data_IF_276847739913
#
_entry.id   IF_276847739913
#
_cell.length_a   1.000
_cell.length_b   1.000
_cell.length_c   1.000
_cell.angle_alpha   90.00
_cell.angle_beta   90.00
_cell.angle_gamma   90.00
#
_symmetry.space_group_name_H-M   'P 1'
#
loop_
_entity.id
_entity.type
_entity.pdbx_description
1 polymer ?
#
# COMPACT_ATOMS: atom_id res chain seq x y z
N UNK A 1 -26.86 23.10 -6.20
CA UNK A 1 -26.03 24.12 -7.44
C UNK A 1 -26.69 23.76 -8.64
N UNK A 2 -27.50 23.81 -9.25
CA UNK A 2 -27.28 23.31 -10.66
C UNK A 2 -25.84 24.09 -11.75
N UNK A 3 -25.39 22.39 -11.49
CA UNK A 3 -24.27 22.93 -12.59
C UNK A 3 -24.77 23.79 -14.57
N UNK A 4 -24.08 24.89 -14.34
CA UNK A 4 -24.27 25.61 -15.65
C UNK A 4 -24.62 24.41 -16.61
N UNK A 5 -25.87 25.07 -17.43
CA UNK A 5 -26.05 23.77 -18.46
C UNK A 5 -24.38 24.00 -19.42
N UNK A 6 -24.02 22.64 -19.87
CA UNK A 6 -23.04 22.75 -20.13
C UNK A 6 -22.94 23.00 -21.62
N UNK A 7 -23.23 23.95 -22.10
CA UNK A 7 -23.28 25.05 -23.58
C UNK A 7 -22.66 23.77 -23.94
N UNK A 8 -23.21 23.40 -25.50
CA UNK A 8 -23.07 22.07 -25.80
C UNK A 8 -21.63 22.17 -26.29
N UNK A 9 -20.74 21.38 -25.69
CA UNK A 9 -19.26 21.65 -26.46
C UNK A 9 -19.16 21.15 -27.85
N UNK A 10 -19.14 21.43 -28.99
CA UNK A 10 -19.34 21.08 -29.75
C UNK A 10 -18.74 19.48 -30.03
N UNK A 11 -18.63 18.66 -30.30
CA UNK A 11 -18.65 17.37 -29.67
C UNK A 11 -16.91 17.06 -30.97
N UNK A 12 -16.30 16.77 -30.25
CA UNK A 12 -14.76 16.62 -30.77
C UNK A 12 -14.77 15.38 -31.55
N UNK A 13 -15.01 15.57 -33.01
CA UNK A 13 -14.89 14.68 -34.22
C UNK A 13 -13.41 14.19 -33.75
N UNK A 14 -13.33 12.69 -33.66
CA UNK A 14 -11.65 11.97 -33.81
C UNK A 14 -11.74 11.50 -35.54
N UNK A 15 -10.85 11.65 -36.01
CA UNK A 15 -10.00 11.45 -37.26
C UNK A 15 -10.18 9.68 -36.99
N UNK A 16 -10.41 8.87 -37.94
CA UNK A 16 -10.20 7.36 -37.92
C UNK A 16 -8.92 6.68 -37.66
N UNK A 17 -7.94 7.41 -37.41
CA UNK A 17 -6.27 7.01 -37.10
C UNK A 17 -6.20 7.55 -35.62
N UNK A 18 -7.25 8.54 -34.58
CA UNK A 18 -7.01 8.86 -33.85
C UNK A 18 -7.76 7.66 -32.71
N UNK A 19 -8.76 7.54 -33.23
CA UNK A 19 -10.24 6.54 -32.50
C UNK A 19 -9.56 5.19 -32.76
N UNK A 20 -8.72 4.45 -33.79
CA UNK A 20 -7.88 3.74 -33.74
C UNK A 20 -7.24 3.56 -32.04
N UNK A 21 -5.92 4.63 -32.25
CA UNK A 21 -5.21 4.48 -31.29
C UNK A 21 -5.87 4.48 -29.90
N UNK A 22 -7.51 5.89 -29.90
CA UNK A 22 -7.66 5.84 -28.48
C UNK A 22 -8.18 4.48 -28.32
N UNK A 23 -8.80 4.10 -29.09
CA UNK A 23 -9.33 2.25 -28.64
C UNK A 23 -8.30 1.47 -28.67
N UNK A 24 -7.20 1.46 -29.23
CA UNK A 24 -5.84 0.43 -28.88
C UNK A 24 -5.27 0.91 -27.74
N UNK A 25 -5.18 2.30 -27.03
CA UNK A 25 -4.50 2.52 -25.66
C UNK A 25 -5.82 2.37 -24.77
N UNK A 26 -7.06 2.63 -24.66
CA UNK A 26 -8.34 1.88 -23.98
C UNK A 26 -8.18 0.58 -23.63
N UNK A 27 -7.81 -0.48 -24.25
CA UNK A 27 -7.50 -1.81 -23.71
C UNK A 27 -6.12 -2.11 -23.61
N UNK A 28 -5.46 -0.95 -23.15
CA UNK A 28 -3.92 -0.99 -22.44
C UNK A 28 -3.12 -1.00 -23.03
N UNK A 29 -3.03 -1.02 -24.57
CA UNK A 29 -1.75 -1.39 -25.61
C UNK A 29 -0.42 -0.43 -25.33
N UNK A 30 0.26 -0.75 -25.02
CA UNK A 30 1.70 0.21 -25.04
C UNK A 30 2.04 1.26 -25.70
N UNK A 31 2.66 2.07 -25.97
CA UNK A 31 2.47 2.29 -27.38
C UNK A 31 3.83 1.74 -28.26
N UNK A 32 4.46 1.38 -27.96
CA UNK A 32 5.10 -0.34 -28.78
C UNK A 32 4.15 -1.61 -28.92
N UNK A 33 3.53 -1.46 -28.45
CA UNK A 33 2.31 -2.91 -29.04
C UNK A 33 1.35 -1.47 -30.02
N UNK A 34 0.84 -0.62 -29.59
CA UNK A 34 0.15 0.09 -31.04
C UNK A 34 0.77 0.30 -31.77
N UNK A 35 1.93 0.71 -31.97
CA UNK A 35 2.94 0.86 -33.11
C UNK A 35 3.02 -0.31 -34.15
N UNK A 36 3.30 -1.66 -33.42
CA UNK A 36 3.28 -2.52 -34.30
C UNK A 36 1.67 -3.26 -34.91
N UNK A 37 0.87 -2.73 -34.15
CA UNK A 37 -0.54 -2.89 -34.43
C UNK A 37 -1.30 -2.17 -35.41
N UNK A 38 -0.98 -1.20 -35.68
CA UNK A 38 -1.11 -0.07 -36.93
C UNK A 38 0.01 0.39 -37.77
N UNK A 39 1.26 -0.62 -37.98
CA UNK A 39 2.16 -0.50 -38.59
C UNK A 39 2.91 0.81 -38.87
N UNK A 40 2.87 1.75 -37.32
CA UNK A 40 3.75 2.96 -37.69
C UNK A 40 4.88 2.78 -36.34
N UNK A 41 5.46 3.82 -36.45
CA UNK A 41 6.56 4.30 -35.39
C UNK A 41 5.66 4.27 -33.61
N UNK A 42 6.76 3.92 -32.59
CA UNK A 42 6.36 4.14 -31.37
C UNK A 42 6.21 5.75 -31.02
N UNK A 43 6.99 6.39 -32.08
CA UNK A 43 6.89 8.31 -32.26
C UNK A 43 5.54 8.44 -32.40
N UNK A 44 5.62 8.05 -33.91
CA UNK A 44 4.15 8.39 -34.58
C UNK A 44 3.07 7.96 -33.50
N UNK A 45 2.89 6.96 -32.41
CA UNK A 45 2.03 6.83 -31.55
C UNK A 45 1.77 7.48 -30.78
N UNK A 46 3.19 8.21 -29.82
CA UNK A 46 3.33 9.38 -29.06
C UNK A 46 2.80 10.76 -29.50
N UNK A 47 2.78 10.77 -30.87
CA UNK A 47 2.06 12.08 -31.20
C UNK A 47 0.88 12.20 -31.58
N UNK A 48 0.47 10.82 -31.95
CA UNK A 48 -1.66 10.49 -32.09
C UNK A 48 -1.97 10.61 -30.41
N UNK A 49 -1.34 10.24 -29.18
CA UNK A 49 -1.73 10.27 -28.13
C UNK A 49 -1.51 11.82 -27.52
N UNK A 50 -0.34 12.81 -27.80
CA UNK A 50 -0.53 14.13 -27.81
C UNK A 50 -1.55 15.07 -28.22
N UNK A 51 -2.34 14.82 -28.82
CA UNK A 51 -3.05 15.21 -30.17
C UNK A 51 -4.51 14.70 -30.00
N UNK A 52 -4.87 13.60 -29.36
CA UNK A 52 -5.62 13.20 -29.07
C UNK A 52 -5.89 13.98 -27.71
N UNK A 53 -4.70 14.31 -26.77
CA UNK A 53 -5.30 14.74 -25.33
C UNK A 53 -5.60 16.61 -25.95
N UNK A 54 -4.96 16.64 -26.69
CA UNK A 54 -5.33 18.47 -27.05
C UNK A 54 -6.63 18.30 -27.41
N UNK A 55 -7.09 17.48 -28.19
CA UNK A 55 -8.79 17.93 -29.08
C UNK A 55 -9.96 17.55 -27.89
N UNK A 56 -9.23 17.04 -26.44
CA UNK A 56 -10.18 16.36 -25.62
C UNK A 56 -9.81 17.60 -24.36
N UNK A 57 -8.98 18.07 -24.29
CA UNK A 57 -8.52 19.24 -23.65
C UNK A 57 -7.68 18.30 -22.17
N UNK A 58 -7.10 17.04 -22.22
CA UNK A 58 -6.81 16.38 -21.17
C UNK A 58 -5.61 16.51 -21.03
N UNK A 59 -5.25 16.16 -19.56
CA UNK A 59 -3.68 16.27 -19.13
C UNK A 59 -2.79 15.07 -19.61
N UNK A 60 -3.44 13.94 -19.71
CA UNK A 60 -3.06 12.73 -20.55
C UNK A 60 -3.99 11.67 -20.63
N UNK A 61 -3.34 10.68 -21.40
CA UNK A 61 -4.32 9.68 -22.36
C UNK A 61 -5.40 8.83 -21.71
N UNK A 62 -4.66 9.19 -20.09
CA UNK A 62 -6.37 8.25 -19.43
C UNK A 62 -7.24 9.17 -19.54
N UNK A 63 -6.86 10.21 -19.09
CA UNK A 63 -8.24 10.94 -19.09
C UNK A 63 -8.68 11.49 -20.34
N UNK A 64 -7.92 11.41 -21.72
CA UNK A 64 -9.00 11.00 -22.87
C UNK A 64 -9.55 9.82 -22.77
N UNK A 65 -9.34 9.08 -22.80
CA UNK A 65 -9.56 7.80 -23.03
C UNK A 65 -11.38 7.73 -22.17
N UNK A 66 -11.12 8.31 -20.72
CA UNK A 66 -12.20 8.47 -19.92
C UNK A 66 -12.92 9.30 -20.42
N UNK A 67 -13.02 10.51 -21.09
CA UNK A 67 -13.99 11.32 -21.72
C UNK A 67 -14.38 10.60 -23.22
N UNK A 68 -13.65 10.34 -24.07
CA UNK A 68 -13.74 9.51 -24.78
C UNK A 68 -15.40 8.21 -24.95
N UNK A 69 -15.29 7.73 -23.56
CA UNK A 69 -16.15 6.70 -23.20
C UNK A 69 -17.23 7.62 -22.83
N UNK A 70 -16.99 8.49 -21.92
CA UNK A 70 -18.43 8.96 -21.51
C UNK A 70 -19.13 10.17 -22.52
N UNK A 71 -18.18 10.38 -23.47
CA UNK A 71 -18.75 10.95 -24.39
C UNK A 71 -19.78 10.02 -26.13
N UNK A 72 -19.03 9.19 -25.75
CA UNK A 72 -19.19 8.01 -26.29
C UNK A 72 -18.66 7.62 -27.67
N UNK A 73 -17.94 8.84 -27.94
CA UNK A 73 -16.86 8.08 -29.37
C UNK A 73 -16.10 6.96 -28.85
N UNK A 74 -16.09 6.28 -28.14
CA UNK A 74 -15.38 5.29 -27.43
C UNK A 74 -15.98 4.23 -27.48
N UNK A 75 -16.63 3.50 -28.27
CA UNK A 75 -17.69 2.04 -28.03
C UNK A 75 -17.30 1.18 -27.13
N UNK A 76 -18.06 1.12 -25.91
CA UNK A 76 -17.78 0.46 -24.91
C UNK A 76 -19.33 -1.09 -25.09
N UNK A 77 -18.52 -2.39 -24.79
CA UNK A 77 -19.55 -3.56 -24.74
C UNK A 77 -20.03 -3.51 -23.52
N UNK A 78 -21.33 -3.04 -22.71
CA UNK A 78 -21.61 -3.17 -21.83
C UNK A 78 -21.84 -4.41 -21.53
N UNK A 79 -21.29 -5.65 -20.39
CA UNK A 79 -21.67 -6.75 -19.97
C UNK A 79 -22.82 -7.03 -19.70
N UNK A 80 -23.86 -7.99 -20.07
CA UNK A 80 -24.90 -8.37 -19.66
C UNK A 80 -24.97 -9.08 -18.22
N UNK A 81 -25.38 -8.48 -17.20
CA UNK A 81 -25.51 -8.89 -15.82
C UNK A 81 -24.66 -8.96 -15.25
N UNK A 82 -23.15 -8.23 -15.16
CA UNK A 82 -21.85 -8.25 -14.70
C UNK A 82 -22.32 -8.79 -13.46
N UNK A 83 -21.13 -9.81 -12.76
CA UNK A 83 -21.36 -9.68 -11.12
C UNK A 83 -20.14 -8.97 -10.92
N UNK A 84 -20.58 -7.28 -10.54
CA UNK A 84 -20.09 -6.19 -10.39
C UNK A 84 -18.57 -6.84 -9.45
N UNK A 85 -17.37 -6.85 -9.83
CA UNK A 85 -16.38 -7.30 -8.76
C UNK A 85 -16.28 -6.13 -7.72
N UNK A 86 -16.37 -6.41 -6.41
CA UNK A 86 -16.35 -6.16 -5.27
C UNK A 86 -15.00 -5.12 -5.40
N UNK A 87 -15.22 -3.45 -5.33
CA UNK A 87 -13.71 -2.67 -5.19
C UNK A 87 -14.06 -2.32 -3.69
N UNK A 88 -12.88 -1.94 -3.35
CA UNK A 88 -13.21 -1.40 -1.62
C UNK A 88 -13.61 0.17 -2.33
N UNK A 89 -14.02 0.90 -0.94
CA UNK A 89 -14.51 2.57 -1.36
C UNK A 89 -13.35 3.40 -1.79
N UNK A 90 -11.75 2.69 -1.17
CA UNK A 90 -10.73 3.71 -1.28
C UNK A 90 -10.55 3.31 -2.73
N UNK A 91 -10.29 1.73 -3.27
CA UNK A 91 -10.12 1.50 -4.55
C UNK A 91 -11.12 2.02 -5.48
N UNK A 92 -12.41 2.46 -5.02
CA UNK A 92 -13.50 3.35 -6.15
C UNK A 92 -12.80 4.89 -6.41
N UNK A 93 -12.47 4.98 -5.11
CA UNK A 93 -12.00 6.55 -4.97
C UNK A 93 -10.72 7.11 -5.97
N UNK A 94 -9.86 5.64 -5.56
CA UNK A 94 -8.12 6.08 -6.42
C UNK A 94 -8.53 5.51 -8.10
N UNK A 95 -9.73 5.04 -8.13
CA UNK A 95 -10.22 4.57 -9.59
C UNK A 95 -10.42 5.61 -10.30
N UNK A 96 -11.72 6.34 -9.55
CA UNK A 96 -12.31 7.42 -9.97
C UNK A 96 -11.26 8.87 -10.30
N UNK A 97 -10.07 8.75 -9.28
CA UNK A 97 -9.10 9.76 -9.60
C UNK A 97 -8.65 9.62 -10.94
N UNK A 98 -8.01 8.34 -10.60
CA UNK A 98 -7.32 7.88 -11.88
C UNK A 98 -8.18 8.57 -13.00
N UNK A 99 -9.03 7.83 -13.07
CA UNK A 99 -10.02 8.35 -14.38
C UNK A 99 -10.29 9.53 -14.45
N UNK A 100 -10.36 11.17 -13.46
CA UNK A 100 -9.65 11.95 -13.74
C UNK A 100 -8.42 12.66 -14.35
N UNK A 101 -7.54 11.73 -14.71
CA UNK A 101 -5.89 11.94 -15.10
C UNK A 101 -5.39 12.32 -13.95
N UNK A 102 -5.73 12.09 -12.48
CA UNK A 102 -4.53 12.48 -11.79
C UNK A 102 -3.81 11.24 -11.50
N UNK A 103 -2.29 11.71 -11.37
CA UNK A 103 -0.95 10.81 -11.47
C UNK A 103 -1.04 9.94 -9.96
N UNK A 104 -0.53 8.91 -10.17
CA UNK A 104 -0.09 8.31 -8.32
C UNK A 104 0.40 8.95 -7.42
N UNK A 105 0.99 10.37 -7.35
CA UNK A 105 1.09 11.28 -6.70
C UNK A 105 0.53 12.29 -6.21
N UNK A 106 0.02 12.76 -7.11
CA UNK A 106 -1.28 13.32 -7.00
C UNK A 106 -2.41 12.96 -5.68
N UNK A 107 -3.03 11.47 -6.27
CA UNK A 107 -3.72 10.69 -5.78
C UNK A 107 -3.35 10.66 -4.66
N UNK A 108 -1.60 10.12 -4.10
CA UNK A 108 -0.79 9.31 -2.94
C UNK A 108 -1.43 11.31 -2.06
N UNK A 109 -0.97 12.37 -2.46
CA UNK A 109 -1.56 13.14 -1.62
C UNK A 109 -2.80 14.10 -1.56
N UNK A 110 -3.89 13.49 -2.20
CA UNK A 110 -5.24 13.68 -2.35
C UNK A 110 -5.74 13.01 -1.69
N UNK A 111 -5.51 11.50 -1.05
CA UNK A 111 -5.61 10.83 -0.50
C UNK A 111 -4.84 10.78 1.00
N UNK A 112 -3.91 11.53 0.98
CA UNK A 112 -3.15 11.52 2.42
C UNK A 112 -2.41 10.22 2.19
N UNK A 113 -2.22 9.60 1.70
CA UNK A 113 -1.24 8.19 1.38
C UNK A 113 -0.31 8.07 1.08
N UNK A 114 1.00 6.80 0.84
CA UNK A 114 1.51 6.74 0.40
C UNK A 114 1.59 6.75 -1.29
N UNK A 115 2.47 6.57 -2.09
CA UNK A 115 2.36 6.59 -3.95
C UNK A 115 2.32 5.08 -3.45
N UNK A 116 3.21 4.99 -2.81
CA UNK A 116 3.47 3.13 -2.62
C UNK A 116 2.28 2.16 -2.40
N UNK A 117 1.45 2.55 -1.64
CA UNK A 117 -0.40 2.16 -1.11
C UNK A 117 -1.32 2.69 -2.27
N UNK A 118 -0.63 4.00 -3.17
CA UNK A 118 -1.67 4.09 -4.07
C UNK A 118 -1.32 2.80 -5.41
N UNK A 119 0.08 2.52 -5.52
CA UNK A 119 0.44 1.74 -6.62
C UNK A 119 -0.21 0.34 -6.09
N UNK A 120 0.00 -0.52 -4.86
CA UNK A 120 -0.67 -1.49 -4.53
C UNK A 120 -1.95 -1.55 -4.77
N UNK A 121 -2.95 -0.65 -4.51
CA UNK A 121 -4.20 -0.63 -4.48
C UNK A 121 -4.41 -0.60 -6.41
N UNK A 122 -3.37 0.43 -7.11
CA UNK A 122 -3.98 -0.03 -8.72
C UNK A 122 -3.52 -0.90 -8.83
N UNK A 123 -2.41 -2.30 -8.23
CA UNK A 123 -2.50 -3.58 -9.00
C UNK A 123 -3.95 -4.35 -8.06
N UNK A 124 -4.01 -4.49 -7.34
CA UNK A 124 -5.34 -4.87 -6.32
C UNK A 124 -6.63 -4.60 -7.44
N UNK A 125 -6.95 -3.32 -7.96
CA UNK A 125 -8.12 -2.74 -8.77
C UNK A 125 -7.55 -3.49 -10.01
N UNK A 126 -6.59 -3.49 -10.60
CA UNK A 126 -6.03 -3.95 -11.79
C UNK A 126 -6.46 -5.99 -11.87
N UNK A 127 -5.83 -6.76 -10.79
CA UNK A 127 -6.43 -7.62 -10.35
C UNK A 127 -7.79 -7.68 -10.30
N UNK A 128 -8.71 -7.45 -9.82
CA UNK A 128 -10.04 -7.60 -9.31
C UNK A 128 -10.88 -7.25 -10.85
N UNK A 129 -10.45 -6.45 -11.88
CA UNK A 129 -11.35 -5.95 -12.89
C UNK A 129 -10.70 -7.10 -13.87
N UNK A 130 -9.51 -7.94 -13.66
CA UNK A 130 -9.03 -8.95 -14.77
C UNK A 130 -8.28 -7.95 -16.17
N UNK A 131 -7.89 -6.84 -15.80
CA UNK A 131 -7.33 -5.77 -16.77
C UNK A 131 -5.68 -5.92 -16.42
N UNK A 132 -5.05 -6.06 -17.63
CA UNK A 132 -3.55 -5.67 -17.91
C UNK A 132 -2.75 -4.33 -17.32
N UNK A 133 -3.53 -3.36 -17.71
CA UNK A 133 -3.04 -1.82 -17.26
C UNK A 133 -4.11 -1.53 -17.13
N UNK A 134 -3.59 -0.43 -16.11
CA UNK A 134 -4.79 1.05 -15.52
C UNK A 134 -5.67 1.44 -17.08
N UNK A 135 -5.51 1.52 -17.57
CA UNK A 135 -6.27 2.15 -18.82
C UNK A 135 -7.14 0.98 -18.85
N UNK A 136 -6.49 -0.38 -18.91
CA UNK A 136 -7.59 -1.18 -19.34
C UNK A 136 -8.73 -1.52 -18.33
N UNK A 137 -8.30 -1.47 -16.76
CA UNK A 137 -8.70 -1.19 -15.85
C UNK A 137 -10.21 -0.32 -15.62
N UNK A 138 -9.61 0.89 -16.59
CA UNK A 138 -10.91 1.87 -16.78
C UNK A 138 -11.78 1.03 -17.22
N UNK A 139 -11.63 0.90 -18.76
CA UNK A 139 -12.40 0.70 -19.54
C UNK A 139 -13.44 -0.66 -19.15
N UNK A 140 -12.80 -1.22 -18.48
CA UNK A 140 -13.41 -2.64 -17.45
C UNK A 140 -14.46 -1.90 -16.79
N UNK A 141 -13.90 -1.17 -16.26
CA UNK A 141 -14.97 -0.62 -15.35
C UNK A 141 -16.33 0.38 -16.17
N UNK A 142 -16.23 0.79 -16.80
CA UNK A 142 -17.21 1.26 -17.88
C UNK A 142 -18.03 -0.14 -18.45
N UNK A 143 -17.84 -1.12 -19.15
CA UNK A 143 -18.00 -2.26 -19.37
C UNK A 143 -18.79 -2.88 -18.20
N UNK A 144 -18.36 -3.43 -16.97
CA UNK A 144 -19.06 -3.50 -16.08
C UNK A 144 -19.61 -2.65 -15.69
N UNK A 145 -20.18 -1.34 -15.87
CA UNK A 145 -21.20 -0.38 -14.87
C UNK A 145 -20.91 -0.31 -13.61
N UNK A 146 -19.84 -0.16 -13.59
CA UNK A 146 -19.09 0.73 -12.30
C UNK A 146 -18.85 2.37 -12.72
N UNK A 147 -18.93 2.39 -13.61
CA UNK A 147 -18.83 3.80 -14.27
C UNK A 147 -20.03 3.42 -15.07
N UNK A 148 -21.18 4.82 -15.06
CA UNK A 148 -22.18 5.12 -15.98
C UNK A 148 -21.89 6.11 -17.26
N UNK A 149 -22.25 5.67 -18.29
CA UNK A 149 -22.14 6.94 -19.34
C UNK A 149 -22.56 8.55 -19.18
N UNK A 150 -22.24 9.45 -19.13
CA UNK A 150 -22.85 10.66 -19.35
C UNK A 150 -22.78 10.94 -17.51
N UNK A 151 -22.65 9.91 -16.80
CA UNK A 151 -22.16 10.37 -15.11
C UNK A 151 -21.06 11.21 -15.18
N UNK A 152 -21.28 12.45 -14.97
CA UNK A 152 -19.66 13.18 -14.19
C UNK A 152 -19.24 12.44 -12.78
N UNK A 153 -18.01 11.74 -12.73
CA UNK A 153 -17.80 11.21 -11.73
C UNK A 153 -17.26 12.32 -10.91
N UNK A 154 -18.11 13.04 -9.29
CA UNK A 154 -17.75 13.55 -8.74
C UNK A 154 -15.81 12.93 -7.87
N UNK A 155 -15.19 14.33 -8.05
CA UNK A 155 -13.88 14.41 -7.39
C UNK A 155 -14.72 14.04 -6.20
N UNK A 156 -14.04 12.53 -5.34
CA UNK A 156 -14.46 11.66 -4.41
C UNK A 156 -14.33 12.64 -3.12
N UNK A 157 -13.47 13.47 -3.52
CA UNK A 157 -12.69 14.11 -2.34
C UNK A 157 -13.43 15.88 -2.17
N UNK A 158 -13.37 16.39 -3.96
CA UNK A 158 -14.55 17.25 -3.54
C UNK A 158 -15.67 17.39 -2.83
N UNK A 159 -16.28 15.69 -3.29
CA UNK A 159 -17.96 15.69 -2.59
C UNK A 159 -17.37 15.72 -1.45
N UNK A 160 -16.38 14.84 -0.57
CA UNK A 160 -16.34 14.77 0.58
C UNK A 160 -15.63 16.09 1.26
N UNK A 161 -15.01 16.90 0.96
CA UNK A 161 -14.84 18.35 1.30
C UNK A 161 -15.83 19.20 1.26
N UNK A 162 -16.68 19.27 0.10
CA UNK A 162 -18.08 19.90 0.60
C UNK A 162 -18.86 19.22 1.30
N UNK A 163 -19.59 18.13 1.34
CA UNK A 163 -20.40 17.28 2.78
C UNK A 163 -19.38 17.79 4.11
N UNK A 164 -18.20 17.68 3.98
CA UNK A 164 -17.50 18.26 5.46
C UNK A 164 -17.27 19.88 5.70
N UNK A 165 -17.70 20.85 4.52
CA UNK A 165 -17.84 22.14 4.68
C UNK A 165 -18.70 22.64 4.89
N UNK A 166 -19.80 21.89 5.44
CA UNK A 166 -21.37 21.99 6.19
C UNK A 166 -21.46 21.10 7.46
N UNK A 167 -20.42 20.40 7.81
CA UNK A 167 -20.43 19.77 8.96
C UNK A 167 -20.65 20.34 10.23
N UNK A 168 -21.12 20.61 10.85
CA UNK A 168 -20.83 21.75 12.59
C UNK A 168 -20.30 20.43 13.48
N UNK A 169 -19.61 21.33 14.66
CA UNK A 169 -19.45 20.32 16.11
C UNK A 169 -19.72 20.91 17.04
N UNK A 170 -20.32 20.83 17.55
CA UNK A 170 -20.80 21.65 19.04
C UNK A 170 -19.92 20.95 20.17
N UNK A 171 -19.42 21.67 20.92
CA UNK A 171 -18.79 21.74 22.12
C UNK A 171 -19.65 22.47 23.33
N UNK A 172 -20.33 21.91 24.59
CA UNK A 172 -21.30 22.68 25.46
C UNK A 172 -21.98 23.67 25.07
N UNK A 173 -22.88 23.35 23.83
CA UNK A 173 -23.90 23.96 23.03
C UNK A 173 -23.26 25.05 22.34
N UNK A 174 -21.68 25.38 21.94
CA UNK A 174 -21.60 26.36 20.87
C UNK A 174 -20.80 25.25 19.88
N UNK A 175 -21.97 25.48 18.81
CA UNK A 175 -21.38 24.99 17.36
C UNK A 175 -20.99 26.01 16.56
N UNK A 176 -19.79 25.08 15.70
CA UNK A 176 -18.97 25.94 14.97
C UNK A 176 -18.62 24.80 13.74
N UNK A 177 -18.30 25.65 12.63
CA UNK A 177 -18.22 24.66 11.19
C UNK A 177 -16.91 24.08 11.55
N UNK A 178 -16.57 22.65 11.53
CA UNK A 178 -15.28 22.04 11.16
C UNK A 178 -14.33 22.39 10.92
N UNK A 179 -14.46 23.26 9.19
CA UNK A 179 -13.12 23.96 8.71
C UNK A 179 -13.01 25.50 9.34
N UNK A 180 -13.72 25.99 10.45
CA UNK A 180 -13.35 27.31 10.96
C UNK A 180 -12.35 26.74 12.22
N UNK A 181 -12.76 25.34 13.18
CA UNK A 181 -11.58 24.89 13.97
C UNK A 181 -10.48 24.09 13.04
N UNK A 182 -10.20 24.69 12.01
CA UNK A 182 -9.32 23.74 11.16
C UNK A 182 -8.79 22.27 11.06
N UNK A 183 -10.11 21.99 10.81
CA UNK A 183 -10.09 20.38 10.63
C UNK A 183 -10.59 20.37 9.20
N UNK A 184 -10.13 19.86 8.18
CA UNK A 184 -10.20 19.45 7.23
C UNK A 184 -9.53 18.25 6.58
N UNK A 185 -9.34 17.41 7.43
CA UNK A 185 -8.79 15.99 6.67
C UNK A 185 -9.90 15.07 7.54
N UNK A 186 -10.28 14.07 6.61
CA UNK A 186 -10.94 13.25 6.60
C UNK A 186 -11.06 12.02 7.99
N UNK A 187 -9.61 11.79 8.12
CA UNK A 187 -9.05 11.60 9.27
C UNK A 187 -9.66 11.87 10.55
N UNK A 188 -9.10 13.16 10.65
CA UNK A 188 -9.35 13.85 11.79
C UNK A 188 -11.46 14.27 11.97
N UNK A 189 -11.79 14.43 11.17
CA UNK A 189 -13.29 14.14 11.53
C UNK A 189 -14.08 12.72 11.67
N UNK A 190 -13.80 11.83 10.81
CA UNK A 190 -14.24 10.10 11.63
C UNK A 190 -13.93 9.60 13.02
N UNK A 191 -12.55 10.41 13.47
CA UNK A 191 -12.20 10.69 14.87
C UNK A 191 -13.30 11.49 15.45
N UNK A 192 -13.24 13.23 15.04
CA UNK A 192 -14.34 13.67 15.74
C UNK A 192 -15.78 12.74 16.26
N UNK A 193 -16.63 12.14 15.04
CA UNK A 193 -16.98 11.48 14.84
C UNK A 193 -17.79 10.68 15.94
N UNK A 194 -16.66 9.51 16.04
CA UNK A 194 -16.45 8.42 16.81
C UNK A 194 -15.58 8.60 18.60
N UNK A 195 -15.46 10.36 18.50
CA UNK A 195 -15.43 10.78 20.05
C UNK A 195 -16.44 11.33 20.46
N UNK A 196 -17.79 11.91 19.44
CA UNK A 196 -19.10 12.06 20.03
C UNK A 196 -19.98 11.12 20.21
N UNK A 197 -19.28 9.58 19.59
CA UNK A 197 -19.82 8.40 20.51
C UNK A 197 -19.48 8.04 21.40
N UNK A 198 -18.17 8.08 21.68
CA UNK A 198 -17.66 8.03 23.23
C UNK A 198 -18.12 9.07 24.02
N UNK A 199 -19.58 8.86 24.72
CA UNK A 199 -20.14 9.45 26.18
C UNK A 199 -18.99 9.18 27.04
N UNK A 200 -18.47 9.97 27.46
CA UNK A 200 -17.68 10.60 28.76
C UNK A 200 -16.94 9.57 29.28
N UNK A 201 -15.80 9.30 28.37
CA UNK A 201 -14.95 7.99 28.89
C UNK A 201 -13.57 8.11 28.46
N UNK A 202 -12.65 7.67 28.86
CA UNK A 202 -11.13 6.97 28.48
C UNK A 202 -11.45 6.49 26.65
N UNK A 203 -10.82 6.83 25.53
CA UNK A 203 -10.63 5.96 24.75
C UNK A 203 -9.04 5.54 24.54
N UNK A 204 -8.91 4.82 23.95
CA UNK A 204 -7.11 3.90 23.74
C UNK A 204 -7.22 4.00 22.47
N UNK A 205 -5.82 4.10 21.57
CA UNK A 205 -5.95 4.00 20.62
C UNK A 205 -5.91 2.52 19.39
N UNK A 206 -6.21 1.59 20.10
CA UNK A 206 -6.56 0.16 19.87
C UNK A 206 -7.88 0.14 20.00
N UNK A 207 -9.05 0.65 20.68
CA UNK A 207 -10.11 0.57 20.72
C UNK A 207 -11.08 1.28 19.25
N UNK A 208 -10.40 2.56 19.07
CA UNK A 208 -10.66 2.75 17.95
C UNK A 208 -9.92 2.64 16.53
N UNK A 209 -8.77 1.86 16.49
CA UNK A 209 -8.48 1.32 15.55
C UNK A 209 -9.43 -0.19 15.20
N UNK A 210 -9.57 -1.13 16.47
CA UNK A 210 -10.68 -2.00 16.58
C UNK A 210 -11.90 -1.84 15.71
N UNK A 211 -12.19 -0.21 15.54
CA UNK A 211 -13.60 0.29 15.40
C UNK A 211 -13.64 0.74 13.55
N UNK A 212 -12.49 -0.39 13.12
CA UNK A 212 -12.15 0.10 11.15
C UNK A 212 -11.99 1.48 11.31
N UNK A 213 -11.08 1.92 11.81
CA UNK A 213 -10.48 3.23 11.67
C UNK A 213 -9.07 2.95 11.00
N UNK A 214 -9.01 3.76 10.00
CA UNK A 214 -7.75 3.21 9.13
C UNK A 214 -6.96 2.36 8.61
N UNK A 215 -8.07 1.36 8.27
CA UNK A 215 -7.80 -0.36 7.55
C UNK A 215 -6.19 -0.50 6.53
N UNK A 216 -6.37 0.22 5.89
CA UNK A 216 -5.02 1.07 5.20
C UNK A 216 -3.56 0.79 5.62
N UNK A 217 -3.28 1.11 6.79
CA UNK A 217 -2.26 0.65 7.43
C UNK A 217 -1.91 -1.00 7.69
N UNK A 218 -0.31 -1.14 7.37
CA UNK A 218 0.49 -2.32 7.11
C UNK A 218 0.47 -2.89 8.66
N UNK A 219 0.23 -2.48 9.22
CA UNK A 219 0.10 -2.90 10.76
C UNK A 219 -0.39 -2.44 11.65
N UNK A 220 -0.33 -3.68 12.85
CA UNK A 220 -1.11 -2.81 13.98
C UNK A 220 -1.12 -1.52 14.42
N UNK A 221 0.52 -1.71 14.44
CA UNK A 221 1.37 -0.55 15.35
C UNK A 221 0.61 0.90 14.82
N UNK A 222 1.50 0.96 13.19
CA UNK A 222 1.23 1.59 12.22
C UNK A 222 -0.38 2.24 12.33
N UNK A 223 -1.67 1.13 12.60
CA UNK A 223 -3.00 2.29 13.13
C UNK A 223 -2.75 2.88 14.22
N UNK A 224 -2.13 2.29 15.48
CA UNK A 224 -2.37 2.99 16.72
C UNK A 224 -1.16 4.46 16.72
N UNK A 225 -0.62 4.40 16.11
CA UNK A 225 0.26 5.12 15.63
C UNK A 225 -0.03 6.49 15.21
N UNK A 226 -0.81 5.72 13.89
CA UNK A 226 -1.80 7.32 12.67
C UNK A 226 -2.68 7.71 13.92
N UNK A 227 -3.60 6.96 14.71
CA UNK A 227 -4.95 7.41 15.28
C UNK A 227 -4.11 7.99 16.43
N UNK A 228 -2.84 8.00 17.24
CA UNK A 228 -2.31 8.74 18.11
C UNK A 228 -2.03 9.97 17.56
N UNK A 229 -2.08 10.51 16.35
CA UNK A 229 -1.60 11.41 15.88
C UNK A 229 -2.88 12.40 15.30
N UNK A 230 -3.70 11.62 14.87
CA UNK A 230 -4.95 12.70 14.77
C UNK A 230 -5.43 12.67 15.73
N UNK A 231 -5.71 12.24 17.01
CA UNK A 231 -5.90 12.70 18.16
C UNK A 231 -5.71 13.67 18.99
N UNK A 232 -3.94 13.59 18.72
CA UNK A 232 -3.51 14.70 18.96
C UNK A 232 -3.39 16.18 17.99
N UNK A 233 -3.64 16.03 17.06
CA UNK A 233 -4.09 17.16 16.46
C UNK A 233 -5.23 17.47 16.21
N UNK A 234 -6.44 16.84 16.64
CA UNK A 234 -7.72 17.50 16.55
C UNK A 234 -7.86 17.78 18.23
N UNK A 235 -6.80 17.18 19.34
CA UNK A 235 -7.14 17.86 20.49
C UNK A 235 -6.76 19.07 20.68
N UNK A 236 -5.57 19.58 19.38
CA UNK A 236 -4.89 21.06 19.35
C UNK A 236 -5.77 21.87 19.04
N UNK A 237 -6.36 21.64 17.98
CA UNK A 237 -6.93 22.22 17.37
C UNK A 237 -8.57 22.43 18.03
N UNK A 238 -9.15 21.65 18.78
CA UNK A 238 -10.06 22.07 19.17
C UNK A 238 -9.52 22.76 20.82
N UNK A 239 -8.42 22.73 21.17
CA UNK A 239 -8.29 23.69 22.65
C UNK A 239 -7.92 24.96 21.95
N UNK A 240 -7.29 25.15 20.40
CA UNK A 240 -7.43 26.91 20.38
C UNK A 240 -8.41 27.24 19.86
N UNK A 241 -9.56 26.56 19.51
CA UNK A 241 -11.03 27.03 19.01
C UNK A 241 -11.81 27.34 20.28
N UNK A 242 -11.77 26.70 21.27
CA UNK A 242 -12.29 26.76 22.13
C UNK A 242 -11.76 27.51 23.83
N UNK A 243 -10.38 27.80 23.72
CA UNK A 243 -10.06 28.27 24.94
C UNK A 243 -9.57 27.17 25.80
N UNK A 244 -9.89 25.47 25.64
CA UNK A 244 -9.69 24.71 26.79
C UNK A 244 -9.75 23.60 26.33
N UNK A 245 -8.56 22.66 27.13
CA UNK A 245 -9.24 21.22 26.59
C UNK A 245 -9.78 20.13 26.38
N UNK A 246 -10.27 20.02 25.55
CA UNK A 246 -11.24 19.71 25.51
C UNK A 246 -10.81 17.45 25.39
N UNK A 247 -9.86 17.52 24.66
CA UNK A 247 -9.05 16.21 24.87
C UNK A 247 -7.80 15.89 25.52
N UNK A 248 -7.78 15.38 26.86
CA UNK A 248 -6.30 15.33 26.75
C UNK A 248 -5.75 13.85 27.08
N UNK A 249 -4.53 13.94 26.71
CA UNK A 249 -3.86 12.63 26.99
C UNK A 249 -3.04 12.03 28.22
N UNK A 250 -4.07 11.37 29.05
CA UNK A 250 -3.68 11.08 30.07
C UNK A 250 -2.29 9.73 30.40
N UNK A 251 -1.81 8.96 29.05
CA UNK A 251 -0.98 8.52 29.64
C UNK A 251 -0.44 7.59 28.43
N UNK A 252 0.31 6.58 28.54
CA UNK A 252 0.66 5.25 27.48
C UNK A 252 0.67 3.69 28.11
N UNK A 253 -0.81 2.87 27.59
CA UNK A 253 -1.54 1.50 28.08
C UNK A 253 -0.36 0.64 27.34
N UNK A 254 1.01 0.25 27.26
CA UNK A 254 2.02 -0.48 26.26
C UNK A 254 2.15 0.39 25.28
N UNK A 255 1.75 -0.30 24.30
CA UNK A 255 2.01 0.32 22.66
C UNK A 255 1.01 1.15 22.25
N UNK A 256 -0.35 1.54 22.99
CA UNK A 256 -1.46 2.41 22.96
C UNK A 256 -1.41 3.27 23.66
N UNK A 257 -1.79 4.37 23.30
CA UNK A 257 -2.04 6.16 23.91
C UNK A 257 -3.27 6.26 23.90
N UNK A 258 -3.95 6.40 25.84
CA UNK A 258 -4.74 6.56 26.27
C UNK A 258 -5.50 8.32 26.57
N UNK A 259 -6.57 8.45 26.21
CA UNK A 259 -7.00 9.94 25.95
C UNK A 259 -8.21 9.87 26.79
N UNK A 260 -8.62 11.19 27.60
CA UNK A 260 -9.55 11.36 27.56
C UNK A 260 -10.69 12.38 27.33
N UNK A 261 -12.18 12.45 27.04
CA UNK A 261 -12.61 13.34 26.30
C UNK A 261 -13.16 14.08 27.87
N UNK A 262 -13.42 15.26 28.09
CA UNK A 262 -13.26 16.04 29.11
C UNK A 262 -14.88 16.92 28.76
N UNK A 263 -15.40 17.55 27.69
CA UNK A 263 -16.63 18.30 27.07
C UNK A 263 -17.43 17.12 26.26
N UNK A 264 -19.03 16.89 26.27
CA UNK A 264 -19.55 16.35 24.95
C UNK A 264 -19.32 17.25 23.69
N UNK A 265 -18.80 16.29 23.41
CA UNK A 265 -18.75 16.88 21.90
C UNK A 265 -20.23 16.13 20.98
N UNK A 266 -20.87 17.07 20.17
CA UNK A 266 -21.97 16.51 19.22
C UNK A 266 -21.25 16.88 17.89
N UNK A 267 -21.36 15.75 17.49
CA UNK A 267 -21.04 15.93 15.79
C UNK A 267 -22.50 15.91 14.27
N UNK A 268 -22.55 16.66 13.51
CA UNK A 268 -23.72 16.57 12.74
C UNK A 268 -24.14 17.72 11.51
N UNK A 269 -24.92 17.59 11.00
CA UNK A 269 -25.26 18.51 10.06
C UNK A 269 -26.31 19.38 10.60
N UNK A 270 -25.92 20.60 10.40
CA UNK A 270 -26.92 22.08 10.74
C UNK A 270 -28.25 21.62 10.94
N UNK A 271 -28.71 21.10 9.90
CA UNK A 271 -30.48 20.77 10.33
C UNK A 271 -30.42 19.80 11.60
N UNK A 272 -29.48 18.68 11.67
CA UNK A 272 -29.61 17.91 13.08
C UNK A 272 -29.02 18.74 14.34
N UNK A 273 -28.12 19.82 14.12
CA UNK A 273 -27.56 20.51 15.59
C UNK A 273 -28.40 21.12 16.58
N UNK A 274 -29.69 21.52 15.28
CA UNK A 274 -31.04 21.89 16.03
C UNK A 274 -31.72 20.63 17.11
N UNK A 275 -31.99 20.18 16.53
CA UNK A 275 -32.64 18.78 16.97
C UNK A 275 -31.87 18.36 18.67
N UNK A 276 -30.49 18.02 17.88
CA UNK A 276 -29.35 17.62 18.84
C UNK A 276 -29.74 18.69 20.20
N UNK A 277 -29.49 20.00 20.17
CA UNK A 277 -29.34 20.95 21.29
C UNK A 277 -30.53 20.97 22.26
N UNK A 278 -32.04 20.37 21.93
CA UNK A 278 -32.99 20.15 21.99
C UNK A 278 -33.51 18.80 22.98
N UNK A 279 -32.45 17.78 22.71
CA UNK A 279 -31.74 16.74 24.24
C UNK A 279 -31.16 16.93 24.89
N UNK A 280 -30.20 17.74 24.72
CA UNK A 280 -28.78 17.66 25.96
C UNK A 280 -29.39 18.06 27.13
N UNK A 281 -30.36 19.59 26.65
CA UNK A 281 -30.78 19.96 28.22
C UNK A 281 -31.86 19.50 29.16
N UNK A 282 -31.79 18.37 28.60
CA UNK A 282 -32.64 17.20 29.74
C UNK A 282 -31.41 16.21 30.50
N UNK A 283 -30.36 16.05 30.42
CA UNK A 283 -29.72 14.69 31.15
C UNK A 283 -29.24 16.02 32.29
N UNK A 284 -29.80 16.73 33.07
CA UNK A 284 -29.03 17.33 34.40
C UNK A 284 -30.11 16.65 35.35
N UNK A 285 -28.87 15.65 36.06
CA UNK A 285 -29.20 15.38 37.73
C UNK A 285 -29.34 13.93 37.84
N UNK A 286 -29.41 12.88 37.26
CA UNK A 286 -29.93 11.67 38.27
C UNK A 286 -28.65 10.97 38.76
N UNK A 287 -28.01 11.38 39.77
CA UNK A 287 -26.99 10.41 41.01
C UNK A 287 -27.03 8.91 40.26
N UNK A 288 -26.01 8.43 40.45
CA UNK A 288 -25.45 7.06 40.38
C UNK A 288 -26.25 5.86 40.88
N UNK A 289 -27.25 4.65 40.37
CA UNK A 289 -27.81 3.78 41.53
C UNK A 289 -26.79 2.52 40.47
N UNK A 290 -25.48 2.23 41.23
CA UNK A 290 -24.84 0.80 40.54
C UNK A 290 -26.25 -0.18 40.28
N UNK A 291 -26.59 -0.35 38.89
CA UNK A 291 -27.33 -1.54 38.89
C UNK A 291 -26.45 -2.99 38.29
N UNK A 292 -26.12 -3.66 39.36
CA UNK A 292 -25.44 -4.89 39.35
C UNK A 292 -26.77 -5.61 38.28
N UNK A 293 -26.68 -5.70 37.15
CA UNK A 293 -27.28 -6.97 36.38
C UNK A 293 -26.21 -7.90 36.37
N UNK A 294 -26.04 -8.73 37.20
CA UNK A 294 -25.49 -10.20 37.18
C UNK A 294 -26.43 -10.74 35.86
N UNK A 295 -25.50 -10.61 34.68
CA UNK A 295 -26.12 -11.53 33.16
C UNK A 295 -24.80 -12.77 32.99
N UNK A 296 -25.84 -14.25 33.46
CA UNK A 296 -25.49 -15.20 33.01
C UNK A 296 -24.85 -15.12 31.96
N UNK A 297 -23.38 -15.42 31.46
CA UNK A 297 -22.75 -15.54 29.92
C UNK A 297 -23.09 -16.86 29.65
N UNK A 298 -24.16 -17.15 28.70
CA UNK A 298 -24.65 -18.70 28.05
C UNK A 298 -23.27 -19.01 26.85
N UNK A 299 -22.40 -19.40 27.62
CA UNK A 299 -21.54 -19.86 26.22
C UNK A 299 -22.30 -20.65 24.98
N UNK A 300 -21.88 -20.17 24.18
CA UNK A 300 -22.82 -21.03 22.91
C UNK A 300 -21.56 -21.67 22.18
N UNK A 301 -21.28 -23.18 22.69
CA UNK A 301 -20.36 -23.95 21.84
C UNK A 301 -20.56 -23.94 20.21
N UNK A 302 -20.03 -23.82 19.46
CA UNK A 302 -20.43 -23.98 18.29
C UNK A 302 -19.36 -25.51 17.65
N UNK A 303 -20.63 -26.39 17.69
CA UNK A 303 -19.93 -27.87 17.12
C UNK A 303 -19.69 -27.33 15.45
N UNK A 304 -18.35 -27.90 15.39
CA UNK A 304 -17.53 -28.30 13.78
C UNK A 304 -18.08 -29.68 13.71
N UNK A 305 -18.56 -29.76 12.21
CA UNK A 305 -18.83 -31.37 11.93
C UNK A 305 -18.70 -31.10 10.44
N UNK A 306 -17.53 -32.56 10.42
CA UNK A 306 -16.26 -32.43 8.98
C UNK A 306 -17.52 -32.06 7.56
N UNK A 307 -17.03 -31.57 6.87
CA UNK A 307 -17.19 -31.49 5.20
C UNK A 307 -15.94 -32.43 4.60
N UNK A 308 -15.91 -33.15 4.31
CA UNK A 308 -15.57 -34.10 3.69
C UNK A 308 -15.19 -33.39 1.91
N UNK A 309 -14.14 -32.81 1.48
CA UNK A 309 -14.33 -32.65 -0.13
C UNK A 309 -13.09 -32.83 -0.50
N UNK A 310 -12.75 -33.58 -1.34
CA UNK A 310 -11.85 -34.35 -2.42
C UNK A 310 -11.21 -33.68 -3.48
N UNK A 311 -10.47 -32.82 -3.87
CA UNK A 311 -9.89 -32.63 -5.25
C UNK A 311 -9.95 -31.08 -5.85
N UNK A 312 -8.41 -30.35 -5.82
CA UNK A 312 -7.83 -30.49 -6.71
C UNK A 312 -6.76 -29.94 -5.89
N UNK A 313 -5.09 -29.79 -5.70
CA UNK A 313 -4.22 -29.00 -4.60
C UNK A 313 -4.45 -28.01 -5.91
N UNK A 314 -4.12 -26.97 -5.72
CA UNK A 314 -3.37 -25.61 -6.26
C UNK A 314 -2.34 -25.57 -5.63
N UNK A 315 -1.38 -25.47 -5.99
CA UNK A 315 0.13 -25.26 -5.34
C UNK A 315 0.29 -24.46 -4.19
N UNK A 316 0.05 -25.00 -2.87
CA UNK A 316 0.57 -24.45 -1.80
C UNK A 316 1.94 -23.73 -1.83
N UNK A 317 2.17 -22.45 -1.68
CA UNK A 317 3.06 -21.73 -1.10
C UNK A 317 3.89 -22.48 -0.22
N UNK A 318 5.20 -23.48 -0.30
CA UNK A 318 5.81 -23.81 0.70
C UNK A 318 6.78 -22.72 1.30
N UNK A 319 6.02 -22.36 2.44
CA UNK A 319 6.51 -21.99 3.36
C UNK A 319 7.51 -23.03 4.75
N UNK A 320 8.84 -22.69 4.91
CA UNK A 320 9.31 -23.66 5.91
C UNK A 320 8.23 -24.28 6.83
N UNK A 321 8.93 -25.66 7.56
CA UNK A 321 8.52 -25.73 8.84
C UNK A 321 9.83 -25.48 10.00
N UNK A 322 9.46 -24.53 10.97
CA UNK A 322 10.64 -23.93 11.68
C UNK A 322 11.18 -24.92 12.94
N UNK A 323 10.61 -26.24 12.78
CA UNK A 323 10.85 -27.52 13.62
C UNK A 323 12.39 -27.94 13.05
N UNK A 324 13.18 -27.12 11.70
CA UNK A 324 14.17 -27.84 10.96
C UNK A 324 15.35 -27.00 11.54
N UNK A 325 15.32 -25.93 12.00
CA UNK A 325 15.92 -24.36 12.12
C UNK A 325 16.30 -24.89 13.66
N UNK A 326 17.96 -24.78 13.91
CA UNK A 326 18.71 -24.45 15.42
C UNK A 326 18.01 -23.31 15.98
N UNK A 327 17.66 -23.18 17.25
CA UNK A 327 17.48 -22.48 17.86
C UNK A 327 18.71 -21.44 18.52
N UNK A 328 19.31 -20.08 17.56
CA UNK A 328 20.04 -19.48 18.23
C UNK A 328 19.89 -18.51 18.88
N UNK A 329 20.71 -18.11 19.96
CA UNK A 329 20.27 -17.36 21.50
C UNK A 329 20.33 -15.96 21.29
N UNK A 330 18.42 -15.47 21.77
CA UNK A 330 17.89 -14.22 21.57
C UNK A 330 18.98 -12.68 21.97
N UNK A 331 19.98 -13.27 23.22
CA UNK A 331 20.83 -12.08 23.42
C UNK A 331 21.88 -11.83 22.84
N UNK A 332 22.30 -12.83 21.90
CA UNK A 332 23.22 -12.82 20.62
C UNK A 332 22.50 -12.08 19.48
N UNK A 333 21.28 -12.44 19.35
CA UNK A 333 20.59 -11.68 17.85
C UNK A 333 20.39 -10.55 18.07
N UNK A 334 19.99 -10.03 19.73
CA UNK A 334 19.68 -8.38 20.09
C UNK A 334 20.90 -7.20 20.17
N UNK A 335 22.17 -8.27 20.33
CA UNK A 335 23.35 -7.13 20.56
C UNK A 335 24.23 -8.02 18.80
N UNK A 336 23.98 -8.42 18.23
CA UNK A 336 24.77 -8.47 16.65
C UNK A 336 25.11 -7.17 15.95
N UNK A 337 24.61 -6.34 15.81
CA UNK A 337 24.71 -4.39 15.74
C UNK A 337 25.85 -4.07 16.35
N UNK A 338 26.66 -4.51 17.87
CA UNK A 338 27.18 -3.95 18.59
C UNK A 338 28.66 -5.15 18.71
N UNK A 339 28.54 -6.20 18.01
CA UNK A 339 29.68 -7.24 18.25
C UNK A 339 30.45 -7.23 17.25
N UNK A 340 31.97 -7.48 17.38
CA UNK A 340 32.46 -7.67 16.47
C UNK A 340 32.27 -8.55 15.72
N UNK A 341 32.44 -8.60 14.36
CA UNK A 341 31.89 -9.44 13.06
C UNK A 341 32.49 -10.96 12.92
N UNK A 342 33.93 -10.76 13.52
CA UNK A 342 34.89 -12.02 13.48
C UNK A 342 34.50 -12.91 15.01
N UNK A 343 33.77 -12.60 15.70
CA UNK A 343 32.82 -12.86 16.90
C UNK A 343 31.61 -13.71 16.67
N UNK A 344 31.05 -12.54 15.65
CA UNK A 344 29.80 -13.30 15.07
C UNK A 344 29.91 -14.52 14.42
N UNK A 345 31.19 -14.67 13.32
CA UNK A 345 31.12 -15.76 12.42
C UNK A 345 32.31 -16.91 13.42
N UNK A 346 32.44 -16.75 14.15
CA UNK A 346 33.05 -18.01 15.35
C UNK A 346 32.36 -18.29 15.90
N UNK A 347 31.19 -17.77 16.37
CA UNK A 347 29.79 -18.16 16.48
C UNK A 347 29.15 -19.63 16.57
N UNK A 348 29.24 -20.79 17.24
CA UNK A 348 28.90 -22.10 16.63
C UNK A 348 27.57 -22.07 16.38
N UNK A 349 26.50 -21.93 16.84
CA UNK A 349 25.23 -21.38 16.75
C UNK A 349 24.77 -20.72 15.19
N UNK A 350 25.82 -19.53 15.25
CA UNK A 350 25.30 -18.99 13.32
C UNK A 350 25.86 -19.58 12.65
N UNK A 351 27.26 -20.77 12.98
CA UNK A 351 27.74 -21.58 11.98
C UNK A 351 26.84 -22.86 11.52
N UNK A 352 26.30 -23.07 12.52
CA UNK A 352 25.18 -24.28 12.10
C UNK A 352 23.65 -24.26 11.58
N UNK A 353 23.09 -22.74 11.45
CA UNK A 353 22.10 -21.74 10.79
C UNK A 353 22.17 -21.93 9.59
N UNK A 354 23.74 -20.83 9.31
CA UNK A 354 24.39 -20.93 7.78
C UNK A 354 24.50 -22.05 7.03
N UNK A 355 25.47 -23.44 7.56
CA UNK A 355 24.82 -24.44 7.41
C UNK A 355 23.87 -25.29 7.18
N UNK A 356 22.74 -25.26 8.27
CA UNK A 356 21.25 -25.48 7.51
C UNK A 356 21.01 -25.29 6.72
N UNK A 357 21.07 -23.60 6.34
CA UNK A 357 20.46 -22.98 5.10
C UNK A 357 21.04 -23.76 3.88
N UNK A 358 22.10 -23.98 4.11
CA UNK A 358 22.85 -24.27 2.82
C UNK A 358 22.67 -25.45 2.33
N UNK A 359 22.71 -26.61 3.61
CA UNK A 359 22.25 -28.18 3.30
C UNK A 359 20.73 -28.41 3.30
N UNK A 360 20.15 -27.38 3.48
CA UNK A 360 18.57 -27.63 2.81
C UNK A 360 18.47 -27.29 1.60
N UNK A 361 19.38 -26.37 1.07
CA UNK A 361 19.14 -25.97 -0.31
C UNK A 361 18.88 -25.18 -0.55
N UNK A 362 18.48 -24.11 0.47
CA UNK A 362 17.33 -22.76 0.73
C UNK A 362 18.33 -21.52 -0.30
N UNK A 363 19.21 -21.76 -0.22
CA UNK A 363 20.49 -20.87 -1.63
C UNK A 363 20.08 -20.96 -3.08
N UNK A 364 19.21 -22.26 -3.32
CA UNK A 364 19.34 -22.69 -4.56
C UNK A 364 18.28 -22.33 -5.26
N UNK A 365 17.01 -21.70 -4.71
CA UNK A 365 16.10 -20.66 -5.19
C UNK A 365 16.67 -19.32 -5.46
N UNK A 366 17.89 -19.30 -4.78
CA UNK A 366 18.03 -17.68 -4.86
C UNK A 366 19.60 -17.38 -6.55
N UNK A 367 18.40 -17.18 -7.21
CA UNK A 367 19.68 -16.93 -8.58
C UNK A 367 21.08 -16.41 -8.31
N UNK A 368 22.11 -17.16 -8.64
CA UNK A 368 23.48 -16.75 -8.31
C UNK A 368 23.53 -15.15 -8.47
N UNK A 369 23.18 -14.26 -9.04
CA UNK A 369 23.03 -13.03 -9.28
C UNK A 369 22.72 -12.15 -7.79
N UNK A 370 22.01 -12.32 -7.00
CA UNK A 370 21.81 -12.38 -5.81
C UNK A 370 22.96 -11.95 -4.79
N UNK A 371 23.70 -13.17 -4.41
CA UNK A 371 24.90 -13.60 -3.26
C UNK A 371 26.09 -12.73 -4.00
N UNK A 372 26.08 -12.83 -5.64
CA UNK A 372 27.79 -12.30 -6.20
C UNK A 372 27.20 -10.65 -6.14
N UNK A 373 26.72 -9.93 -6.09
CA UNK A 373 25.99 -8.83 -5.34
C UNK A 373 26.41 -8.01 -4.19
N UNK A 374 26.23 -8.99 -3.49
CA UNK A 374 26.92 -9.40 -1.91
C UNK A 374 27.59 -9.24 -1.62
N UNK A 375 28.82 -10.19 -2.52
CA UNK A 375 30.65 -10.29 -2.77
C UNK A 375 31.03 -8.69 -2.99
N UNK A 376 30.61 -8.14 -3.46
CA UNK A 376 31.44 -6.60 -4.34
C UNK A 376 30.65 -5.49 -3.56
N UNK A 377 30.03 -5.89 -2.53
CA UNK A 377 29.04 -4.97 -1.87
C UNK A 377 28.54 -4.20 -3.06
N UNK A 378 28.08 -4.27 -3.88
CA UNK A 378 27.55 -3.80 -4.93
C UNK A 378 26.15 -4.59 -4.98
N UNK A 379 24.86 -3.64 -4.15
CA UNK A 379 23.36 -3.72 -4.07
C UNK A 379 22.72 -3.10 -5.03
N UNK A 380 22.39 -3.25 -6.26
CA UNK A 380 21.53 -2.36 -6.67
C UNK A 380 20.06 -2.08 -6.46
N UNK A 381 19.52 -3.32 -6.14
CA UNK A 381 18.17 -3.86 -6.30
C UNK A 381 17.36 -4.05 -5.02
N UNK A 382 18.23 -4.49 -3.72
CA UNK A 382 17.19 -4.38 -2.74
C UNK A 382 16.62 -3.60 -1.67
N UNK A 383 16.58 -1.95 -2.49
CA UNK A 383 16.15 -1.39 -2.44
C UNK A 383 13.93 -1.31 -2.65
N UNK A 384 13.83 -2.31 -3.38
CA UNK A 384 12.02 -2.70 -3.69
C UNK A 384 11.33 -3.97 -2.31
N UNK A 385 12.36 -4.51 -1.84
CA UNK A 385 11.51 -5.54 -1.25
C UNK A 385 12.64 -5.84 0.22
N UNK A 386 12.64 -5.70 1.47
CA UNK A 386 13.75 -6.54 2.50
C UNK A 386 12.52 -7.74 2.66
N UNK A 387 13.44 -8.66 2.13
CA UNK A 387 13.56 -10.22 2.57
C UNK A 387 13.36 -10.43 3.86
N UNK A 388 12.13 -10.63 4.71
CA UNK A 388 12.75 -10.90 6.16
C UNK A 388 12.55 -12.19 6.95
N UNK A 389 13.43 -12.35 8.03
CA UNK A 389 13.58 -13.68 8.55
C UNK A 389 12.10 -13.27 9.74
N UNK A 390 11.56 -14.78 9.72
CA UNK A 390 10.44 -14.58 11.00
C UNK A 390 11.09 -15.33 12.28
N UNK A 391 11.04 -14.72 13.11
CA UNK A 391 11.10 -15.17 14.39
C UNK A 391 10.58 -14.71 15.79
N UNK A 392 10.35 -15.46 16.90
CA UNK A 392 9.64 -15.08 17.91
C UNK A 392 8.36 -13.72 18.07
N UNK A 393 8.01 -13.99 16.52
CA UNK A 393 6.53 -13.28 15.91
C UNK A 393 7.49 -11.44 15.70
N UNK A 394 8.61 -11.55 15.27
CA UNK A 394 9.21 -10.49 14.70
C UNK A 394 9.95 -10.83 13.40
N UNK A 395 9.95 -9.65 12.51
CA UNK A 395 10.66 -9.76 11.38
C UNK A 395 11.66 -9.09 11.31
N UNK A 396 13.35 -9.65 11.12
CA UNK A 396 14.67 -9.18 10.80
C UNK A 396 14.94 -9.38 9.33
N UNK A 397 15.27 -8.51 8.84
CA UNK A 397 15.34 -8.16 7.35
C UNK A 397 16.72 -8.94 6.96
N UNK A 398 16.77 -9.91 6.08
CA UNK A 398 17.69 -10.71 5.51
C UNK A 398 19.05 -9.77 5.59
N UNK A 399 19.06 -9.01 4.76
CA UNK A 399 20.30 -7.67 4.77
C UNK A 399 20.69 -7.10 5.52
N UNK A 400 20.06 -7.40 7.07
CA UNK A 400 20.61 -7.08 8.71
C UNK A 400 21.35 -8.09 8.91
N UNK A 401 20.83 -9.68 8.67
CA UNK A 401 21.52 -10.43 9.16
C UNK A 401 23.19 -10.53 8.20
N UNK A 402 23.18 -10.59 6.98
CA UNK A 402 23.90 -10.36 5.42
C UNK A 402 25.23 -9.50 5.61
N UNK A 403 24.75 -8.75 6.52
CA UNK A 403 25.81 -7.65 6.50
C UNK A 403 26.91 -7.88 7.88
N UNK A 404 26.81 -8.66 9.32
CA UNK A 404 27.71 -9.39 9.52
C UNK A 404 28.13 -10.50 9.52
N UNK A 405 27.82 -11.17 8.70
CA UNK A 405 29.03 -12.13 7.48
C UNK A 405 29.87 -10.96 5.99
N UNK A 406 31.01 -10.96 6.80
CA UNK A 406 31.51 -9.94 6.08
C UNK A 406 31.49 -9.80 4.72
N UNK A 407 31.28 -8.44 3.83
CA UNK A 407 31.59 -8.27 2.31
C UNK A 407 32.38 -10.42 2.45
N UNK A 408 31.77 -10.65 1.04
CA UNK A 408 32.03 -12.34 0.79
C UNK A 408 33.63 -11.69 -0.02
N UNK A 409 34.22 -10.70 0.20
CA UNK A 409 35.60 -10.27 0.35
C UNK A 409 36.26 -11.23 0.79
N UNK A 410 37.37 -12.37 0.66
CA UNK A 410 38.22 -13.44 1.20
C UNK A 410 37.01 -14.93 1.22
N UNK A 411 36.34 -15.66 0.81
CA UNK A 411 35.91 -16.86 0.30
C UNK A 411 36.31 -16.86 -1.11
N UNK A 412 37.84 -17.27 -1.41
CA UNK A 412 37.69 -17.95 -2.56
C UNK A 412 37.24 -18.97 -3.65
N UNK A 413 36.72 -19.13 -4.37
CA UNK A 413 36.07 -19.85 -5.76
C UNK A 413 35.71 -21.22 -4.82
N UNK A 414 36.49 -22.04 -4.33
CA UNK A 414 36.31 -23.23 -4.05
C UNK A 414 35.50 -23.10 -2.76
N UNK A 415 35.78 -22.20 -1.39
CA UNK A 415 35.00 -22.01 -0.67
C UNK A 415 34.12 -21.92 -0.80
N UNK A 416 33.71 -20.67 -1.59
CA UNK A 416 31.98 -20.67 -1.88
C UNK A 416 31.39 -22.03 -2.78
N UNK A 417 31.99 -22.56 -3.74
CA UNK A 417 31.78 -23.88 -4.41
C UNK A 417 31.11 -24.59 -3.62
N UNK A 418 31.76 -25.27 -2.00
CA UNK A 418 31.77 -26.26 -0.98
C UNK A 418 30.69 -26.02 -0.32
N UNK A 419 30.17 -24.29 -0.09
CA UNK A 419 29.51 -23.59 0.59
C UNK A 419 27.96 -23.57 0.12
N UNK A 420 28.27 -23.27 -1.11
CA UNK A 420 26.70 -23.07 -2.13
C UNK A 420 26.08 -24.70 -2.93
N UNK A 421 27.23 -25.60 -2.52
CA UNK A 421 26.85 -26.96 -3.58
C UNK A 421 27.00 -26.50 -5.07
N UNK A 422 27.57 -25.67 -5.51
CA UNK A 422 27.81 -25.34 -7.05
C UNK A 422 29.60 -25.28 -7.36
N UNK A 423 29.40 -25.62 -9.05
CA UNK A 423 30.89 -25.58 -9.45
C UNK A 423 31.42 -24.54 -9.57
N UNK A 424 32.83 -24.47 -9.09
CA UNK A 424 33.56 -23.22 -9.12
C UNK A 424 33.06 -22.18 -10.93
N UNK A 425 33.35 -23.24 -11.44
CA UNK A 425 33.36 -22.29 -12.63
C UNK A 425 31.29 -21.88 -12.87
N UNK A 426 30.44 -22.48 -12.61
CA UNK A 426 29.39 -21.97 -12.13
C UNK A 426 29.49 -20.31 -11.59
N UNK A 427 30.13 -20.11 -10.21
CA UNK A 427 30.44 -19.40 -9.42
C UNK A 427 30.88 -18.22 -10.84
N UNK A 428 32.43 -18.74 -11.00
CA UNK A 428 32.92 -17.80 -11.54
C UNK A 428 32.06 -16.77 -12.95
N UNK A 429 31.24 -18.02 -13.83
CA UNK A 429 30.36 -17.39 -14.77
C UNK A 429 29.32 -16.10 -14.42
N UNK A 430 28.44 -16.54 -12.98
CA UNK A 430 28.13 -15.59 -12.65
C UNK A 430 28.48 -14.27 -12.48
N UNK A 431 29.53 -14.15 -11.71
CA UNK A 431 30.41 -12.82 -11.68
C UNK A 431 30.84 -12.12 -12.99
N UNK A 432 31.31 -13.11 -14.01
CA UNK A 432 31.33 -12.76 -15.17
C UNK A 432 30.62 -11.60 -15.56
N UNK A 433 29.45 -12.53 -15.89
CA UNK A 433 28.45 -11.85 -15.76
C UNK A 433 27.72 -10.58 -14.95
N UNK A 434 27.57 -10.11 -13.63
CA UNK A 434 27.22 -8.98 -12.92
C UNK A 434 28.45 -7.95 -13.15
N UNK A 435 29.97 -8.33 -13.52
CA UNK A 435 30.85 -7.18 -13.64
C UNK A 435 30.45 -6.74 -14.91
N UNK A 436 29.99 -7.70 -16.19
CA UNK A 436 29.74 -7.08 -17.59
C UNK A 436 28.60 -6.42 -17.25
N UNK A 437 26.98 -5.91 -16.52
CA UNK A 437 25.99 -5.56 -15.93
C UNK A 437 26.55 -4.43 -15.30
N UNK A 438 27.30 -4.56 -14.43
CA UNK A 438 27.78 -3.20 -13.43
C UNK A 438 29.08 -2.17 -13.91
N UNK A 439 30.21 -2.78 -14.55
CA UNK A 439 31.04 -1.95 -15.03
C UNK A 439 31.08 -0.53 -15.02
N UNK A 440 29.88 -0.40 -15.72
CA UNK A 440 29.97 1.48 -16.16
C UNK A 440 29.24 1.69 -14.84
N UNK A 441 28.61 1.33 -13.77
CA UNK A 441 28.15 2.06 -12.89
C UNK A 441 29.32 2.10 -11.45
N UNK A 442 30.45 0.93 -12.06
CA UNK A 442 31.57 0.78 -11.06
C UNK A 442 32.40 0.07 -11.68
N UNK A 443 33.53 1.55 -12.02
CA UNK A 443 34.76 1.35 -12.48
C UNK A 443 35.42 0.38 -12.00
N UNK A 444 35.24 0.16 -10.59
CA UNK A 444 36.38 -0.64 -9.57
C UNK A 444 35.83 -2.02 -9.80
N UNK A 445 35.05 -3.11 -10.54
CA UNK A 445 34.68 -3.71 -10.93
C UNK A 445 35.47 -4.25 -12.43
N UNK A 446 36.15 -3.02 -12.87
CA UNK A 446 36.46 -3.75 -14.37
C UNK A 446 37.93 -4.61 -14.21
N UNK A 447 38.20 -4.01 -13.26
CA UNK A 447 39.67 -4.31 -12.65
C UNK A 447 39.97 -6.09 -12.03
N UNK A 448 38.78 -6.57 -11.89
CA UNK A 448 38.57 -8.08 -11.64
C UNK A 448 38.21 -8.81 -12.48
N UNK A 449 37.51 -8.54 -14.08
CA UNK A 449 37.57 -8.89 -14.96
C UNK A 449 38.63 -9.82 -15.87
N UNK A 450 39.61 -9.51 -16.26
CA UNK A 450 40.94 -10.47 -15.99
C UNK A 450 41.09 -11.53 -15.40
N UNK A 451 41.44 -11.19 -13.91
CA UNK A 451 41.31 -12.45 -12.53
C UNK A 451 40.37 -13.71 -13.27
N UNK A 452 38.89 -13.21 -13.17
CA UNK A 452 38.21 -13.99 -13.31
C UNK A 452 37.88 -14.76 -14.85
N UNK A 453 38.43 -13.87 -15.93
CA UNK A 453 38.15 -14.81 -17.22
C UNK A 453 39.78 -15.59 -17.25
N UNK A 454 40.57 -15.37 -16.56
CA UNK A 454 41.50 -16.64 -16.29
C UNK A 454 41.27 -17.56 -15.59
N UNK A 455 40.71 -17.18 -14.94
CA UNK A 455 40.25 -18.35 -13.34
C UNK A 455 39.25 -19.42 -14.25
N UNK A 456 38.13 -18.82 -15.37
CA UNK A 456 37.22 -19.47 -16.21
C UNK A 456 37.84 -20.40 -16.75
N UNK A 457 38.95 -19.90 -17.78
CA UNK A 457 39.81 -20.59 -18.76
C UNK A 457 40.93 -21.53 -18.01
N UNK A 458 41.15 -21.82 -16.61
CA UNK A 458 42.29 -22.56 -16.20
C UNK A 458 40.89 -23.77 -15.26
N UNK A 459 39.60 -23.52 -14.83
CA UNK A 459 38.93 -24.45 -15.01
C UNK A 459 38.06 -25.21 -16.09
N UNK A 460 37.91 -24.30 -17.40
CA UNK A 460 37.70 -25.08 -18.43
C UNK A 460 38.62 -26.23 -19.17
N UNK A 461 39.70 -25.94 -18.58
CA UNK A 461 40.61 -26.93 -19.67
C UNK A 461 40.91 -27.76 -18.71
N UNK A 462 40.80 -28.16 -17.13
CA UNK A 462 40.48 -29.17 -16.39
C UNK A 462 39.01 -29.76 -16.60
#
# INVERSE_FOLDING_TARGET
MERPEQTTAERVTLSPALLSELTLASLGNSAQQSANAQEITEGGVKKRRKLINRLYGTRNIRQAIFEGMQNGDLPINLEGDPVLPHLSPTQQVMLALAANGYYAEEIAKRCTVSRHTVNSNFEAIRHRLNARSMNHAMRRAFELGLFKVGEAIPDPIEEQQQKFKDLQVAVGGVALKASEIGINNLNELELLSLLGDVQDGYFTSKNMADMGFLESADSKASRYHAYGRAASSVSQKLAQAFGQQIIERVGNNGNSRRYIVKTSLEVGQPDEMSQIASFSGKTSNRRGRMISTGQKRTRRKFNKTPTHAIGISARDDEYLDHSSLPELNSDFLSSLGKRDPQEVLENTEVKIAIESIVKQGLLIDYRPRVIVSFRYGVSPDLKRTPLMLKRNGTYVPLREVMQYIPPYQGLDVDSASQILGLRPLAILQAEKALIASYKKSFPALKSLEPGIENQISALSAS
#
